data_IF_401277489522
#
_entry.id   IF_401277489522
#
_cell.length_a   1.000
_cell.length_b   1.000
_cell.length_c   1.000
_cell.angle_alpha   90.00
_cell.angle_beta   90.00
_cell.angle_gamma   90.00
#
_symmetry.space_group_name_H-M   'P 1'
#
loop_
_entity.id
_entity.type
_entity.pdbx_description
1 polymer ?
#
# COMPACT_ATOMS: atom_id res chain seq x y z
N UNK A 1 23.71 43.65 14.57
CA UNK A 1 24.17 42.03 14.42
C UNK A 1 24.90 41.87 12.69
N UNK A 2 26.25 41.31 12.80
CA UNK A 2 26.67 41.25 11.33
C UNK A 2 26.36 39.83 11.11
N UNK A 3 26.19 39.90 9.41
CA UNK A 3 25.77 38.80 8.80
C UNK A 3 26.49 37.55 8.97
N UNK A 4 27.85 38.18 9.17
CA UNK A 4 29.29 36.74 9.59
C UNK A 4 28.47 36.14 10.97
N UNK A 5 28.19 37.00 11.86
CA UNK A 5 27.76 36.56 12.98
C UNK A 5 26.60 35.41 13.17
N UNK A 6 25.94 35.96 12.28
CA UNK A 6 24.60 34.72 11.69
C UNK A 6 24.68 33.62 11.01
N UNK A 7 25.86 33.09 10.55
CA UNK A 7 25.96 32.48 9.38
C UNK A 7 26.52 31.11 10.39
N UNK A 8 28.01 32.09 10.97
CA UNK A 8 28.44 31.11 12.44
C UNK A 8 27.69 30.61 13.65
N UNK A 9 26.41 30.97 13.75
CA UNK A 9 25.63 30.71 14.63
C UNK A 9 24.69 29.87 14.17
N UNK A 10 24.32 29.63 13.01
CA UNK A 10 23.38 28.76 11.77
C UNK A 10 23.99 27.65 11.75
N UNK A 11 25.58 27.81 11.47
CA UNK A 11 26.40 26.68 11.12
C UNK A 11 26.88 25.51 12.67
N UNK A 12 27.41 26.84 13.56
CA UNK A 12 27.03 26.28 14.87
C UNK A 12 25.81 25.34 15.72
N UNK A 13 24.64 25.67 15.46
CA UNK A 13 23.32 25.16 15.39
C UNK A 13 23.69 23.77 14.50
N UNK A 14 23.57 23.82 13.40
CA UNK A 14 23.38 23.01 12.10
C UNK A 14 25.03 21.06 13.33
N UNK A 15 25.67 21.78 12.99
CA UNK A 15 26.63 20.55 13.56
C UNK A 15 26.27 20.24 14.69
N UNK A 16 25.71 21.27 15.75
CA UNK A 16 25.53 20.71 17.18
C UNK A 16 23.86 19.61 17.34
N UNK A 17 23.30 19.68 16.21
CA UNK A 17 22.13 18.76 15.85
C UNK A 17 22.72 17.21 15.32
N UNK A 18 23.43 17.73 14.08
CA UNK A 18 24.39 16.08 13.63
C UNK A 18 25.41 15.50 14.60
N UNK A 19 25.62 16.45 15.31
CA UNK A 19 26.96 15.13 16.75
C UNK A 19 25.33 14.54 17.95
N UNK A 20 24.49 15.49 18.01
CA UNK A 20 23.24 15.20 19.04
C UNK A 20 22.68 13.89 18.43
N UNK A 21 22.60 13.71 17.58
CA UNK A 21 21.79 13.10 16.18
C UNK A 21 22.38 11.58 16.70
N UNK A 22 24.28 11.55 15.98
CA UNK A 22 25.06 10.59 15.84
C UNK A 22 25.02 9.86 17.76
N UNK A 23 25.44 10.94 18.81
CA UNK A 23 25.36 10.64 19.60
C UNK A 23 24.49 9.86 20.86
N UNK A 24 23.11 10.05 20.11
CA UNK A 24 21.67 9.06 20.39
C UNK A 24 21.55 7.84 19.69
N UNK A 25 22.67 7.70 18.84
CA UNK A 25 22.67 6.30 18.65
C UNK A 25 22.15 6.14 16.78
N UNK A 26 21.47 7.82 15.97
CA UNK A 26 21.34 7.79 14.81
C UNK A 26 22.06 7.30 13.45
N UNK A 27 23.63 6.83 13.74
CA UNK A 27 24.59 6.19 13.24
C UNK A 27 24.29 4.74 13.51
N UNK A 28 23.98 4.11 14.26
CA UNK A 28 24.13 2.47 14.37
C UNK A 28 22.51 2.32 14.04
N UNK A 29 22.37 2.05 12.43
CA UNK A 29 21.72 1.40 11.83
C UNK A 29 21.34 0.05 11.32
N UNK A 30 21.17 -0.98 12.43
CA UNK A 30 20.87 -2.22 12.32
C UNK A 30 19.55 -2.74 11.51
N UNK A 31 20.17 -3.74 10.30
CA UNK A 31 18.70 -3.89 9.38
C UNK A 31 17.84 -4.41 10.32
N UNK A 32 16.83 -4.29 10.88
CA UNK A 32 15.87 -5.81 11.71
C UNK A 32 15.98 -6.78 10.70
N UNK A 33 16.32 -8.14 10.76
CA UNK A 33 16.51 -9.10 9.84
C UNK A 33 14.87 -8.90 9.29
N UNK A 34 14.19 -9.65 8.58
CA UNK A 34 13.11 -9.13 7.28
C UNK A 34 12.47 -10.18 7.72
N UNK A 35 11.38 -9.99 8.49
CA UNK A 35 10.36 -10.49 8.86
C UNK A 35 9.89 -11.84 7.85
N UNK A 36 9.48 -13.10 8.57
CA UNK A 36 8.83 -14.32 8.04
C UNK A 36 7.70 -13.40 7.47
N UNK A 37 7.44 -13.65 6.18
CA UNK A 37 5.87 -13.41 5.82
C UNK A 37 5.23 -14.97 6.07
N UNK A 38 5.44 -16.01 6.66
CA UNK A 38 4.69 -16.86 6.64
C UNK A 38 4.42 -16.60 8.56
N UNK A 39 4.72 -16.02 9.35
CA UNK A 39 4.07 -16.26 10.22
C UNK A 39 3.41 -15.26 10.64
N UNK A 40 2.13 -15.70 11.05
CA UNK A 40 0.70 -14.63 11.23
C UNK A 40 1.43 -13.50 12.01
N UNK A 41 1.19 -12.06 11.58
CA UNK A 41 0.95 -10.79 12.74
C UNK A 41 -0.03 -10.67 13.56
N UNK A 42 0.16 -10.03 14.38
CA UNK A 42 -0.50 -9.21 15.61
C UNK A 42 -1.29 -8.58 14.62
N UNK A 43 -2.50 -8.27 14.85
CA UNK A 43 -3.73 -7.58 14.32
C UNK A 43 -3.46 -6.52 15.42
N UNK A 44 -3.17 -5.43 15.51
CA UNK A 44 -3.89 -4.05 16.31
C UNK A 44 -4.97 -3.73 16.33
N UNK A 45 -5.35 -3.42 17.53
CA UNK A 45 -6.96 -2.44 17.37
C UNK A 45 -6.87 -1.71 16.57
N UNK A 46 -7.65 -1.53 15.74
CA UNK A 46 -7.85 -0.76 14.37
C UNK A 46 -8.70 0.84 15.16
N UNK A 47 -8.93 1.83 15.18
CA UNK A 47 -9.43 2.69 14.81
C UNK A 47 -10.49 3.23 14.34
N UNK A 48 -10.53 2.58 13.06
CA UNK A 48 -11.33 2.82 12.14
C UNK A 48 -10.96 2.24 10.88
N UNK A 49 -11.70 2.37 9.64
CA UNK A 49 -11.24 1.66 8.50
C UNK A 49 -10.43 1.52 7.59
N UNK A 50 -9.66 2.87 7.58
CA UNK A 50 -8.74 3.02 7.10
C UNK A 50 -7.53 2.10 7.73
N UNK A 51 -7.18 1.97 8.70
CA UNK A 51 -6.43 1.53 9.76
C UNK A 51 -6.25 -0.25 9.66
N UNK A 52 -8.10 -0.63 9.48
CA UNK A 52 -8.33 -1.95 9.22
C UNK A 52 -7.78 -2.24 7.71
N UNK A 53 -7.90 -1.82 6.82
CA UNK A 53 -7.97 -1.65 5.16
C UNK A 53 -5.90 -1.53 4.98
N UNK A 54 -5.29 -0.86 6.14
CA UNK A 54 -3.74 -0.74 6.02
C UNK A 54 -3.53 -2.20 6.21
N UNK A 55 -3.86 -2.71 7.92
CA UNK A 55 -3.66 -3.98 7.98
C UNK A 55 -3.99 -5.44 7.38
N UNK A 56 -5.40 -5.08 6.74
CA UNK A 56 -5.97 -6.38 5.83
C UNK A 56 -4.30 -6.14 4.72
N UNK A 57 -4.52 -4.66 3.92
CA UNK A 57 -3.21 -4.92 3.00
C UNK A 57 -1.94 -5.84 3.48
N UNK A 58 -1.63 -5.77 4.45
CA UNK A 58 -0.45 -5.70 4.81
C UNK A 58 -0.59 -7.63 5.19
N UNK A 59 -1.29 -7.87 5.77
CA UNK A 59 -1.90 -9.38 5.74
C UNK A 59 -1.66 -10.19 4.35
N UNK A 60 -2.67 -9.26 3.22
CA UNK A 60 -2.89 -10.30 2.03
C UNK A 60 -1.71 -10.22 1.41
N UNK A 61 -0.36 -9.10 1.51
CA UNK A 61 1.31 -9.06 1.21
C UNK A 61 1.50 -9.97 1.76
N UNK A 62 1.26 -10.25 2.98
CA UNK A 62 2.20 -11.33 3.50
C UNK A 62 1.92 -12.92 3.33
N UNK A 63 1.09 -12.87 3.25
CA UNK A 63 -0.11 -14.20 2.00
C UNK A 63 0.77 -14.73 0.95
N UNK A 64 0.65 -13.50 0.43
CA UNK A 64 1.23 -13.74 -1.25
C UNK A 64 2.37 -13.83 -1.12
N UNK A 65 3.21 -13.07 -0.45
CA UNK A 65 4.65 -13.26 -0.17
C UNK A 65 5.30 -14.77 0.62
N UNK A 66 4.67 -15.33 0.93
CA UNK A 66 4.68 -16.47 1.78
C UNK A 66 4.66 -17.51 0.59
N UNK A 67 3.41 -17.55 -0.16
CA UNK A 67 2.68 -18.35 -1.44
C UNK A 67 4.18 -18.59 -2.66
N UNK A 68 4.54 -17.57 -2.61
CA UNK A 68 6.30 -16.89 -3.77
C UNK A 68 7.20 -17.53 -3.06
N UNK A 69 7.13 -17.82 -2.09
CA UNK A 69 8.75 -18.12 -1.08
C UNK A 69 9.38 -16.71 -0.91
N UNK A 70 8.83 -15.60 -1.10
CA UNK A 70 10.02 -14.46 -1.40
C UNK A 70 9.91 -13.44 -0.46
N UNK A 71 10.43 -12.33 0.17
CA UNK A 71 10.18 -11.70 1.26
C UNK A 71 8.89 -10.66 1.16
N UNK A 72 8.09 -10.04 2.13
CA UNK A 72 7.31 -9.33 1.87
C UNK A 72 7.76 -8.09 1.15
N UNK A 73 9.20 -7.27 1.32
CA UNK A 73 9.77 -6.12 0.29
C UNK A 73 10.26 -6.22 -0.90
N UNK A 74 10.42 -7.41 -1.22
CA UNK A 74 10.69 -8.04 -2.46
C UNK A 74 9.17 -7.94 -3.01
N UNK A 75 8.30 -8.44 -2.53
CA UNK A 75 6.94 -8.58 -3.54
C UNK A 75 6.44 -7.34 -3.63
N UNK A 76 6.17 -6.22 -2.69
CA UNK A 76 6.16 -5.12 -2.81
C UNK A 76 6.56 -4.16 -3.39
N UNK A 77 7.83 -4.26 -3.38
CA UNK A 77 8.82 -3.34 -4.84
C UNK A 77 8.22 -4.13 -5.89
N UNK A 78 8.30 -5.58 -6.17
CA UNK A 78 7.43 -5.95 -7.23
C UNK A 78 6.23 -5.35 -7.85
N UNK A 79 5.08 -5.01 -7.00
CA UNK A 79 4.13 -4.27 -7.07
C UNK A 79 3.87 -2.74 -7.47
N UNK A 80 4.89 -2.32 -6.99
CA UNK A 80 4.94 -1.06 -7.14
C UNK A 80 5.25 -0.23 -8.69
N UNK A 81 5.05 -0.96 -9.85
CA UNK A 81 5.05 -0.67 -11.29
C UNK A 81 4.70 -1.72 -11.93
N UNK A 82 4.25 -1.85 -13.28
CA UNK A 82 4.08 -2.99 -14.35
C UNK A 82 5.28 -3.46 -14.34
N UNK A 83 6.18 -2.73 -14.53
CA UNK A 83 8.14 -3.16 -15.01
C UNK A 83 8.44 -3.56 -13.90
N UNK A 84 8.34 -3.34 -12.93
CA UNK A 84 9.07 -3.88 -11.97
C UNK A 84 8.06 -5.42 -11.86
N UNK A 85 6.93 -5.57 -11.64
CA UNK A 85 5.75 -6.66 -11.81
C UNK A 85 6.94 -8.08 -13.00
N UNK A 86 7.38 -7.20 -13.90
CA UNK A 86 7.76 -7.83 -15.13
C UNK A 86 8.66 -8.67 -15.17
N UNK A 87 9.68 -7.57 -14.78
CA UNK A 87 10.91 -7.87 -13.44
C UNK A 87 10.99 -9.00 -12.63
N UNK A 88 10.00 -9.19 -11.84
CA UNK A 88 10.21 -9.95 -10.78
C UNK A 88 9.44 -11.01 -11.03
N UNK A 89 8.49 -11.12 -11.59
CA UNK A 89 7.93 -12.65 -12.30
C UNK A 89 9.24 -13.10 -13.49
N UNK A 90 10.12 -12.41 -14.15
CA UNK A 90 11.10 -12.69 -14.85
C UNK A 90 12.46 -13.43 -14.02
N UNK A 91 12.60 -13.11 -12.84
CA UNK A 91 13.89 -13.07 -12.16
C UNK A 91 13.55 -13.96 -11.07
N UNK A 92 11.75 -14.80 -10.81
CA UNK A 92 12.07 -15.82 -10.12
C UNK A 92 11.25 -16.82 -11.08
N UNK A 93 10.81 -16.70 -12.21
CA UNK A 93 10.37 -17.88 -12.77
C UNK A 93 8.94 -18.31 -12.72
N UNK A 94 8.09 -16.71 -12.01
CA UNK A 94 6.89 -16.63 -11.41
C UNK A 94 5.97 -16.98 -13.40
N UNK A 95 5.27 -17.63 -13.22
CA UNK A 95 4.07 -17.65 -14.45
C UNK A 95 2.68 -17.07 -13.69
N UNK A 96 1.78 -16.83 -15.37
CA UNK A 96 0.50 -15.95 -14.47
C UNK A 96 -0.68 -16.43 -13.45
N UNK A 97 -0.43 -18.03 -13.73
CA UNK A 97 -0.84 -18.73 -12.55
C UNK A 97 -0.21 -19.20 -11.26
N UNK A 98 0.71 -18.71 -10.70
CA UNK A 98 1.12 -18.79 -9.84
C UNK A 98 1.47 -17.36 -9.45
N UNK A 99 1.01 -16.59 -10.25
CA UNK A 99 0.39 -15.19 -9.60
C UNK A 99 -0.22 -14.79 -9.28
N UNK A 100 -1.24 -15.56 -9.56
CA UNK A 100 -2.90 -15.86 -8.95
C UNK A 100 -3.26 -16.27 -8.26
N UNK A 101 -2.33 -17.53 -8.17
CA UNK A 101 -2.14 -18.51 -6.64
C UNK A 101 -1.76 -17.60 -5.79
N UNK A 102 -0.88 -16.85 -6.00
CA UNK A 102 -0.18 -16.36 -4.54
C UNK A 102 -1.09 -15.04 -4.18
N UNK A 103 -1.57 -14.25 -5.41
CA UNK A 103 -2.64 -13.11 -5.40
C UNK A 103 -4.14 -13.72 -4.13
N UNK A 104 -4.58 -14.81 -4.82
CA UNK A 104 -5.59 -15.50 -4.13
C UNK A 104 -5.36 -15.99 -2.66
N UNK A 105 -3.85 -16.84 -2.19
CA UNK A 105 -4.11 -16.64 -1.12
C UNK A 105 -3.53 -15.78 0.23
N UNK A 106 -2.94 -14.41 -0.51
CA UNK A 106 -2.84 -13.50 0.22
C UNK A 106 -4.34 -12.72 0.08
N UNK A 107 -5.08 -12.64 -0.39
CA UNK A 107 -6.52 -11.85 -0.45
C UNK A 107 -7.42 -13.20 1.24
N UNK A 108 -7.51 -14.16 0.69
CA UNK A 108 -7.78 -15.14 1.65
C UNK A 108 -7.16 -15.14 2.67
N UNK A 109 -5.74 -15.51 3.38
CA UNK A 109 -4.77 -15.08 4.60
C UNK A 109 -5.82 -13.53 5.13
N UNK A 110 -6.04 -12.15 4.09
CA UNK A 110 -6.15 -11.50 4.75
C UNK A 110 -7.48 -11.18 5.42
N UNK A 111 -8.39 -11.92 4.49
CA UNK A 111 -9.76 -12.36 5.66
C UNK A 111 -9.68 -13.06 6.80
N UNK A 112 -9.22 -13.81 6.34
CA UNK A 112 -8.71 -14.82 7.80
C UNK A 112 -8.31 -14.12 8.71
N UNK A 113 -7.05 -13.23 8.96
CA UNK A 113 -6.40 -12.39 9.86
C UNK A 113 -7.41 -11.85 10.27
N UNK A 114 -8.75 -10.48 9.31
CA UNK A 114 -9.37 -9.53 9.82
C UNK A 114 -10.43 -10.21 10.60
N UNK A 115 -11.23 -11.28 9.90
CA UNK A 115 -12.26 -12.13 11.27
C UNK A 115 -11.83 -12.33 12.35
N UNK A 116 -9.91 -12.84 12.77
CA UNK A 116 -9.67 -13.03 13.74
C UNK A 116 -9.33 -12.21 14.66
N UNK A 117 -9.36 -10.97 14.25
CA UNK A 117 -8.83 -9.32 14.63
C UNK A 117 -10.03 -9.00 15.55
N UNK A 118 -11.67 -9.85 14.72
CA UNK A 118 -12.95 -9.07 15.08
C UNK A 118 -12.91 -8.18 14.08
N UNK A 119 -12.65 -7.40 12.98
CA UNK A 119 -13.01 -6.38 12.04
C UNK A 119 -13.60 -7.19 11.24
N UNK A 120 -13.88 -8.29 11.09
CA UNK A 120 -14.84 -8.99 10.21
C UNK A 120 -15.93 -9.73 10.85
N UNK A 121 -17.08 -9.55 10.26
CA UNK A 121 -17.93 -10.78 11.23
C UNK A 121 -17.69 -12.46 10.15
N UNK A 122 -18.20 -13.15 10.69
CA UNK A 122 -17.76 -14.90 10.12
C UNK A 122 -18.66 -14.46 9.10
N UNK A 123 -20.05 -14.03 8.42
CA UNK A 123 -20.84 -13.97 8.14
C UNK A 123 -19.99 -12.98 6.77
N UNK A 124 -19.66 -11.94 6.63
CA UNK A 124 -19.32 -10.85 5.64
C UNK A 124 -17.94 -11.75 4.93
N UNK A 125 -16.78 -12.43 6.08
CA UNK A 125 -15.77 -13.32 6.04
C UNK A 125 -15.66 -14.22 5.14
N UNK A 126 -16.66 -15.13 5.03
CA UNK A 126 -17.11 -16.01 4.33
C UNK A 126 -17.38 -15.71 2.72
N UNK A 127 -18.37 -14.59 2.43
CA UNK A 127 -18.51 -13.84 1.50
C UNK A 127 -17.40 -13.75 1.18
N UNK A 128 -16.85 -12.89 1.17
CA UNK A 128 -15.67 -12.47 0.87
C UNK A 128 -14.86 -13.83 0.60
N UNK A 129 -14.38 -14.87 0.99
CA UNK A 129 -13.27 -15.97 1.07
C UNK A 129 -14.12 -16.52 -0.45
N UNK A 130 -15.40 -16.51 -0.34
CA UNK A 130 -16.07 -17.13 -1.47
C UNK A 130 -16.02 -16.58 -2.67
N UNK A 131 -15.93 -15.12 -3.10
CA UNK A 131 -15.74 -14.19 -3.76
C UNK A 131 -13.96 -14.46 -4.07
N UNK A 132 -12.97 -14.58 -3.07
CA UNK A 132 -11.96 -14.32 -3.63
C UNK A 132 -11.52 -15.73 -3.79
N UNK A 133 -12.02 -17.13 -3.55
CA UNK A 133 -11.51 -18.24 -4.23
C UNK A 133 -12.27 -18.77 -5.63
N UNK A 134 -13.07 -17.75 -5.88
CA UNK A 134 -13.98 -17.88 -7.11
C UNK A 134 -13.70 -16.86 -8.93
N UNK A 135 -13.39 -15.92 -8.36
CA UNK A 135 -13.39 -14.81 -9.43
C UNK A 135 -11.46 -15.12 -9.93
N UNK A 136 -11.90 -14.75 -11.02
CA UNK A 136 -10.25 -14.92 -12.39
C UNK A 136 -9.84 -13.75 -11.80
N UNK A 137 -8.96 -13.21 -12.15
CA UNK A 137 -7.93 -12.05 -12.18
C UNK A 137 -8.55 -11.03 -13.43
N UNK A 138 -8.69 -11.71 -14.31
CA UNK A 138 -9.27 -11.01 -15.48
C UNK A 138 -10.66 -10.11 -15.54
N UNK A 139 -11.24 -11.42 -14.48
CA UNK A 139 -12.66 -10.69 -14.73
C UNK A 139 -13.03 -9.90 -13.24
N UNK A 140 -11.47 -10.07 -12.21
CA UNK A 140 -11.51 -8.55 -11.83
C UNK A 140 -11.46 -7.03 -11.95
N UNK A 141 -10.01 -7.66 -13.22
CA UNK A 141 -9.68 -6.36 -13.97
C UNK A 141 -10.47 -5.61 -15.02
N UNK A 142 -11.30 -6.72 -15.55
CA UNK A 142 -12.41 -6.08 -16.15
C UNK A 142 -13.31 -5.26 -15.33
N UNK A 143 -13.85 -6.00 -14.42
CA UNK A 143 -14.97 -4.91 -13.14
C UNK A 143 -13.98 -3.73 -12.60
N UNK A 144 -13.08 -3.51 -12.72
CA UNK A 144 -12.43 -2.69 -12.24
C UNK A 144 -12.39 -1.40 -13.19
N UNK A 145 -12.18 -1.89 -14.24
CA UNK A 145 -11.77 -1.11 -15.83
C UNK A 145 -13.52 -0.48 -16.40
N UNK A 146 -14.32 -1.18 -16.48
CA UNK A 146 -15.65 -1.44 -16.62
C UNK A 146 -16.46 -0.05 -15.15
N UNK A 147 -16.13 -0.49 -14.22
CA UNK A 147 -16.12 0.49 -13.23
C UNK A 147 -15.49 2.17 -13.35
N UNK A 148 -14.47 1.75 -13.61
CA UNK A 148 -13.75 3.30 -13.77
C UNK A 148 -13.87 4.09 -14.88
N UNK A 149 -14.87 3.40 -16.08
CA UNK A 149 -14.93 4.07 -17.19
C UNK A 149 -16.22 5.20 -16.64
N UNK A 150 -16.97 4.63 -15.73
CA UNK A 150 -18.37 5.32 -15.11
C UNK A 150 -17.89 6.17 -14.33
N UNK A 151 -16.56 6.31 -13.53
CA UNK A 151 -15.86 7.28 -12.40
C UNK A 151 -15.06 8.69 -13.44
N UNK A 152 -14.92 7.99 -14.57
CA UNK A 152 -14.35 9.09 -15.72
C UNK A 152 -15.32 9.91 -15.96
N UNK A 153 -16.71 9.15 -16.57
CA UNK A 153 -17.65 9.85 -16.87
C UNK A 153 -18.34 10.34 -16.26
N UNK A 154 -18.18 10.61 -15.19
CA UNK A 154 -18.47 11.18 -13.76
C UNK A 154 -17.72 12.62 -13.85
N UNK A 155 -16.35 12.29 -13.56
CA UNK A 155 -15.56 13.36 -13.21
C UNK A 155 -15.24 14.21 -14.20
N UNK A 156 -15.80 13.73 -15.85
CA UNK A 156 -15.85 14.52 -16.57
C UNK A 156 -16.65 15.38 -16.74
N UNK A 157 -18.33 14.85 -16.34
CA UNK A 157 -19.42 16.12 -16.09
C UNK A 157 -18.78 17.15 -15.16
N UNK A 158 -18.12 16.67 -13.99
CA UNK A 158 -17.88 17.60 -12.78
C UNK A 158 -17.13 18.44 -13.39
N UNK A 159 -16.05 17.75 -14.40
CA UNK A 159 -14.57 19.15 -14.71
C UNK A 159 -15.61 20.06 -15.85
N UNK A 160 -16.47 19.42 -16.96
CA UNK A 160 -17.65 19.73 -17.25
C UNK A 160 -18.15 21.53 -16.45
N UNK A 161 -19.16 20.86 -15.70
CA UNK A 161 -19.51 21.96 -14.53
C UNK A 161 -18.63 22.87 -13.70
N UNK A 162 -17.16 22.33 -13.37
CA UNK A 162 -16.56 23.07 -13.18
C UNK A 162 -16.11 24.27 -14.39
N UNK A 163 -15.66 24.04 -15.17
CA UNK A 163 -15.22 24.87 -16.04
C UNK A 163 -16.71 25.99 -16.30
N UNK A 164 -17.89 25.46 -16.65
CA UNK A 164 -18.73 26.62 -16.60
C UNK A 164 -18.79 27.58 -15.36
N UNK A 165 -19.08 26.98 -14.06
CA UNK A 165 -18.55 27.80 -13.03
C UNK A 165 -17.60 28.55 -13.31
N UNK A 166 -16.29 27.99 -13.76
CA UNK A 166 -15.26 28.92 -13.64
C UNK A 166 -15.38 30.04 -14.60
N UNK A 167 -16.02 29.75 -15.66
CA UNK A 167 -16.29 31.00 -16.79
C UNK A 167 -17.51 31.39 -16.36
N UNK A 168 -18.50 31.35 -15.57
CA UNK A 168 -19.59 32.28 -14.45
C UNK A 168 -18.81 33.27 -13.96
N UNK A 169 -17.42 32.45 -12.89
CA UNK A 169 -17.01 33.69 -12.11
C UNK A 169 -15.94 34.43 -12.46
N UNK A 170 -15.72 34.42 -14.14
CA UNK A 170 -14.87 35.55 -14.94
C UNK A 170 -15.67 36.62 -14.89
N UNK A 171 -16.84 36.63 -15.27
CA UNK A 171 -18.11 37.31 -15.82
C UNK A 171 -18.61 38.57 -14.45
N UNK A 172 -18.40 37.90 -13.08
CA UNK A 172 -18.63 38.60 -12.25
C UNK A 172 -17.70 40.16 -10.97
N UNK A 173 -17.40 40.98 -11.49
CA UNK A 173 -16.68 41.98 -11.18
C UNK A 173 -16.33 41.82 -9.07
#
# INVERSE_FOLDING_TARGET
MNGRGLIAAALGLAAALLVTYLALGGGDYEPTPVADPCVPREWRSPEGVEEAAAQFSLSALDGAACELHVSRETLALALATPEARQRFAAAYGIDDARLEAAVRAGLVRGIDDAERAGALSPVVAGGLRAIAASIPVEQAIALIEDASAIFDDADGLLGDLGGLLGSAGDLLP
#
